data_IF_765352057411
#
_entry.id   IF_765352057411
#
_cell.length_a   1.000
_cell.length_b   1.000
_cell.length_c   1.000
_cell.angle_alpha   90.00
_cell.angle_beta   90.00
_cell.angle_gamma   90.00
#
_symmetry.space_group_name_H-M   'P 1'
#
loop_
_entity.id
_entity.type
_entity.pdbx_description
1 polymer ?
#
# COMPACT_ATOMS: atom_id res chain seq x y z
N UNK A 1 -3.21 -14.15 20.09
CA UNK A 1 -1.80 -12.89 19.98
C UNK A 1 -2.27 -11.20 20.56
N UNK A 2 -1.33 -11.40 21.55
CA UNK A 2 -1.55 -10.01 22.37
C UNK A 2 -1.09 -8.55 21.51
N UNK A 3 -1.58 -7.85 20.32
CA UNK A 3 -1.60 -6.93 19.45
C UNK A 3 -1.48 -6.02 20.37
N UNK A 4 0.25 -5.12 21.13
CA UNK A 4 0.25 -4.24 21.86
C UNK A 4 0.30 -3.37 20.80
N UNK A 5 -0.42 -1.91 20.51
CA UNK A 5 -0.30 -0.51 20.44
C UNK A 5 0.82 0.41 21.61
N UNK A 6 1.58 1.15 21.08
CA UNK A 6 2.56 2.09 21.33
C UNK A 6 2.13 3.87 21.44
N UNK A 7 1.32 4.44 21.82
CA UNK A 7 0.96 5.99 21.55
C UNK A 7 1.80 7.10 23.08
N UNK A 8 2.23 7.79 22.02
CA UNK A 8 2.77 8.61 23.07
C UNK A 8 3.14 8.55 24.92
N UNK A 9 3.72 7.23 24.97
CA UNK A 9 4.12 6.59 25.84
C UNK A 9 3.71 5.70 26.43
N UNK A 10 2.13 5.72 26.31
CA UNK A 10 0.96 4.83 26.37
C UNK A 10 0.70 3.39 25.86
N UNK A 11 0.66 1.76 26.43
CA UNK A 11 0.38 0.55 25.94
C UNK A 11 -1.16 0.08 26.21
N UNK A 12 -1.73 -0.07 25.12
CA UNK A 12 -3.09 -0.55 25.00
C UNK A 12 -3.24 -1.96 23.95
N UNK A 13 -4.23 -2.97 24.57
CA UNK A 13 -4.24 -3.73 23.60
C UNK A 13 -4.99 -3.89 22.49
N UNK A 14 -5.25 -4.28 21.39
CA UNK A 14 -6.24 -4.30 20.62
C UNK A 14 -7.63 -4.70 20.40
N UNK A 15 -7.81 -5.51 21.48
CA UNK A 15 -9.09 -6.21 22.53
C UNK A 15 -9.60 -4.82 22.87
N UNK A 16 -9.24 -3.76 23.77
CA UNK A 16 -9.53 -2.72 24.56
C UNK A 16 -9.88 -2.01 23.66
N UNK A 17 -9.44 -1.50 22.39
CA UNK A 17 -9.61 0.00 21.44
C UNK A 17 -11.42 -0.95 20.91
N UNK A 18 -12.34 0.45 21.96
CA UNK A 18 -13.23 0.89 21.65
C UNK A 18 -13.90 1.09 20.40
N UNK A 19 -12.90 2.24 20.23
CA UNK A 19 -13.70 3.08 18.66
C UNK A 19 -12.44 4.31 18.24
N UNK A 20 -12.32 4.52 16.66
CA UNK A 20 -11.28 5.40 16.49
C UNK A 20 -12.10 6.73 16.00
N UNK A 21 -11.62 7.78 16.10
CA UNK A 21 -12.84 8.64 15.90
C UNK A 21 -11.88 10.20 15.39
N UNK A 22 -11.79 10.13 13.89
CA UNK A 22 -10.80 11.47 13.34
C UNK A 22 -11.82 12.66 13.86
N UNK A 23 -11.01 13.44 14.76
CA UNK A 23 -11.20 14.58 14.76
C UNK A 23 -11.17 15.66 13.96
N UNK A 24 -10.41 16.23 13.83
CA UNK A 24 -10.06 16.96 12.51
C UNK A 24 -8.93 17.42 11.77
N UNK A 25 -9.17 17.60 10.56
CA UNK A 25 -8.21 18.14 9.65
C UNK A 25 -7.49 19.78 9.56
N UNK A 26 -6.55 19.97 9.81
CA UNK A 26 -6.62 21.63 10.01
C UNK A 26 -5.85 21.84 9.00
N UNK A 27 -5.74 22.92 7.97
CA UNK A 27 -4.75 23.04 6.66
C UNK A 27 -3.41 23.72 7.60
N UNK A 28 -2.57 22.64 7.10
CA UNK A 28 -1.36 22.52 7.70
C UNK A 28 -0.95 21.35 8.63
N UNK A 29 -1.90 20.71 9.08
CA UNK A 29 -1.44 20.34 10.58
C UNK A 29 -1.68 18.46 9.73
N UNK A 30 -0.82 17.37 10.80
CA UNK A 30 -1.19 15.93 10.67
C UNK A 30 -2.66 15.16 11.28
N UNK A 31 -3.38 14.76 10.04
CA UNK A 31 -4.68 14.53 10.58
C UNK A 31 -4.35 13.70 12.67
N UNK A 32 -5.49 14.13 13.16
CA UNK A 32 -5.70 13.56 14.49
C UNK A 32 -6.25 12.91 14.71
N UNK A 33 -6.58 11.58 15.10
CA UNK A 33 -7.14 10.35 15.83
C UNK A 33 -7.47 10.21 17.32
N UNK A 34 -8.39 9.88 17.49
CA UNK A 34 -8.93 9.41 19.07
C UNK A 34 -8.78 8.12 19.39
N UNK A 35 -8.29 7.36 20.21
CA UNK A 35 -8.84 5.76 20.50
C UNK A 35 -9.39 6.21 21.68
N UNK A 36 -10.92 5.50 21.61
CA UNK A 36 -11.31 5.15 22.92
C UNK A 36 -10.78 4.14 23.11
N UNK A 37 -11.11 3.80 24.66
CA UNK A 37 -11.01 2.45 25.12
C UNK A 37 -12.04 1.75 25.87
N UNK A 38 -12.15 0.56 25.95
CA UNK A 38 -13.45 0.25 26.93
C UNK A 38 -13.03 0.08 27.88
N UNK A 39 -11.69 -0.25 28.55
CA UNK A 39 -11.35 0.49 30.36
C UNK A 39 -12.37 1.75 30.10
N UNK A 40 -11.82 2.48 29.34
CA UNK A 40 -12.59 4.09 29.78
C UNK A 40 -11.14 4.86 30.41
N UNK A 41 -11.30 6.14 30.50
CA UNK A 41 -10.44 7.49 30.90
C UNK A 41 -10.22 8.31 29.73
N UNK A 42 -9.10 8.60 29.68
CA UNK A 42 -8.65 9.86 28.59
C UNK A 42 -8.52 9.01 26.60
N UNK A 43 -8.76 9.62 26.50
CA UNK A 43 -8.61 9.05 24.67
C UNK A 43 -7.34 9.05 24.33
N UNK A 44 -6.68 8.16 23.83
CA UNK A 44 -5.11 8.24 23.37
C UNK A 44 -5.26 9.43 21.89
N UNK A 45 -4.39 9.74 22.05
CA UNK A 45 -4.69 10.40 20.66
C UNK A 45 -3.26 9.92 19.64
N UNK A 46 -3.40 9.88 18.47
CA UNK A 46 -3.06 9.23 17.33
C UNK A 46 -2.30 10.63 16.10
N UNK A 47 -1.67 10.45 16.15
CA UNK A 47 -1.02 10.81 14.58
C UNK A 47 -1.23 9.99 13.44
N UNK A 48 -1.21 10.87 12.39
CA UNK A 48 -1.15 9.93 11.23
C UNK A 48 -0.66 8.47 10.73
N UNK A 49 1.19 8.81 11.00
CA UNK A 49 1.57 7.85 11.31
C UNK A 49 0.89 7.00 12.24
N UNK A 50 0.96 7.02 13.48
CA UNK A 50 0.43 5.76 14.32
C UNK A 50 -0.68 5.31 14.07
N UNK A 51 -2.11 6.35 12.97
CA UNK A 51 -3.32 5.46 12.90
C UNK A 51 -3.04 4.87 11.49
N UNK A 52 -2.24 4.90 10.34
CA UNK A 52 -1.43 4.20 9.73
C UNK A 52 -1.17 2.37 10.13
N UNK A 53 0.06 2.94 10.90
CA UNK A 53 0.24 1.45 11.33
C UNK A 53 -0.72 0.75 12.51
N UNK A 54 -1.61 1.60 13.00
CA UNK A 54 -2.69 0.70 14.02
C UNK A 54 -3.48 -0.03 12.52
N UNK A 55 -3.78 0.57 11.81
CA UNK A 55 -4.78 0.58 10.98
C UNK A 55 -4.11 -0.88 9.95
N UNK A 56 -2.77 -1.15 9.93
CA UNK A 56 -2.55 -2.34 9.47
C UNK A 56 -1.99 -3.43 10.51
N UNK A 57 -2.37 -3.62 12.02
CA UNK A 57 -2.36 -4.18 12.82
C UNK A 57 -3.25 -5.71 12.16
N UNK A 58 -2.49 -7.02 12.30
CA UNK A 58 -3.25 -8.11 12.06
C UNK A 58 -3.95 -8.18 13.44
N UNK A 59 -5.25 -8.25 12.76
CA UNK A 59 -6.02 -9.13 14.25
C UNK A 59 -6.19 -10.78 13.74
N UNK A 60 -5.86 -11.44 12.65
CA UNK A 60 -6.07 -12.57 12.52
C UNK A 60 -4.73 -12.73 10.87
N UNK A 61 -4.28 -13.82 11.35
CA UNK A 61 -3.54 -14.63 10.49
C UNK A 61 -4.04 -15.82 9.23
N UNK A 62 -4.08 -16.04 8.01
CA UNK A 62 -4.66 -16.96 7.45
C UNK A 62 -3.44 -17.48 7.24
N UNK A 63 -2.87 -18.58 6.73
CA UNK A 63 -2.03 -19.07 5.62
C UNK A 63 -2.26 -18.40 4.80
N UNK A 64 -1.00 -18.56 3.51
CA UNK A 64 -1.31 -17.88 1.87
C UNK A 64 -0.98 -19.72 1.83
N UNK A 65 -1.57 -19.98 0.32
CA UNK A 65 -1.58 -21.02 -0.58
C UNK A 65 0.06 -21.25 -1.07
N UNK A 66 0.85 -22.36 -0.61
CA UNK A 66 2.31 -22.22 -1.40
C UNK A 66 2.29 -22.05 -2.61
N UNK A 67 3.58 -20.95 -3.35
CA UNK A 67 3.59 -20.03 -4.60
C UNK A 67 3.02 -19.06 -4.56
N UNK A 68 2.16 -18.60 -3.78
CA UNK A 68 1.60 -17.37 -3.89
C UNK A 68 2.36 -16.10 -3.57
N UNK A 69 2.53 -15.24 -4.74
CA UNK A 69 3.68 -14.63 -4.55
C UNK A 69 3.14 -13.17 -4.95
N UNK A 70 3.34 -11.48 -4.35
CA UNK A 70 3.83 -10.01 -4.60
C UNK A 70 4.43 -9.99 -5.95
N UNK A 71 3.95 -9.55 -7.23
CA UNK A 71 4.58 -9.14 -7.85
C UNK A 71 4.61 -7.41 -7.85
N UNK A 72 5.97 -6.60 -7.98
CA UNK A 72 5.90 -5.58 -8.62
C UNK A 72 6.75 -5.49 -9.92
N UNK A 73 6.00 -4.47 -10.71
CA UNK A 73 6.59 -4.92 -12.20
C UNK A 73 6.89 -3.06 -12.35
N UNK A 74 8.36 -2.79 -12.26
CA UNK A 74 8.73 -1.50 -13.27
C UNK A 74 8.86 -1.16 -14.12
N UNK A 75 8.88 -0.44 -15.02
CA UNK A 75 8.89 -0.03 -16.46
C UNK A 75 10.12 1.06 -16.34
N UNK A 76 11.38 0.93 -17.11
CA UNK A 76 11.71 1.89 -17.03
C UNK A 76 11.03 3.11 -18.22
N UNK A 77 11.69 4.66 -17.59
CA UNK A 77 11.45 5.82 -18.25
C UNK A 77 12.04 5.93 -19.70
N UNK A 78 13.20 5.42 -19.73
CA UNK A 78 14.41 5.15 -21.27
C UNK A 78 14.08 4.44 -21.66
N UNK A 79 13.73 4.32 -23.50
CA UNK A 79 13.53 3.72 -24.13
C UNK A 79 14.37 2.54 -24.45
N UNK A 80 15.15 2.06 -23.64
CA UNK A 80 16.50 1.20 -23.77
C UNK A 80 16.30 0.21 -22.34
N UNK A 81 15.39 0.76 -21.19
CA UNK A 81 15.30 0.24 -19.73
C UNK A 81 14.77 -0.88 -19.93
N UNK A 82 15.42 -2.21 -19.57
CA UNK A 82 13.85 -3.44 -20.04
C UNK A 82 13.46 -3.22 -18.51
N UNK A 83 12.43 -3.65 -18.73
CA UNK A 83 10.91 -3.81 -17.37
C UNK A 83 11.65 -4.51 -16.20
N UNK A 84 11.65 -4.16 -15.08
CA UNK A 84 12.40 -5.01 -13.89
C UNK A 84 11.18 -6.14 -13.25
N UNK A 85 11.12 -7.09 -12.80
CA UNK A 85 9.71 -7.65 -12.23
C UNK A 85 10.55 -8.09 -10.95
N UNK A 86 10.16 -7.98 -9.70
CA UNK A 86 10.23 -8.27 -8.37
C UNK A 86 9.14 -9.54 -8.00
N UNK A 87 9.40 -10.81 -7.71
CA UNK A 87 8.68 -11.61 -6.98
C UNK A 87 8.87 -11.46 -5.46
N UNK A 88 8.04 -11.29 -4.36
CA UNK A 88 8.06 -11.75 -3.06
C UNK A 88 7.30 -12.49 -2.83
N UNK A 89 7.75 -13.78 -1.95
CA UNK A 89 6.53 -14.69 -1.38
C UNK A 89 5.63 -14.32 -0.60
N UNK A 90 4.65 -14.63 -0.41
CA UNK A 90 3.42 -14.51 0.58
C UNK A 90 3.39 -15.79 1.36
N UNK A 91 3.88 -15.80 2.44
CA UNK A 91 3.35 -16.37 3.42
C UNK A 91 2.17 -16.64 4.51
N UNK A 92 0.98 -15.27 4.71
CA UNK A 92 0.11 -15.71 4.97
C UNK A 92 -0.81 -14.29 4.75
N UNK A 93 -2.31 -14.25 4.57
CA UNK A 93 -2.83 -13.27 4.86
C UNK A 93 -3.13 -12.46 6.01
N UNK A 94 -2.84 -11.32 6.63
CA UNK A 94 -3.65 -10.56 7.11
C UNK A 94 -4.54 -9.97 7.19
N UNK A 95 -5.85 -10.23 8.03
CA UNK A 95 -7.18 -9.41 8.09
C UNK A 95 -6.56 -8.59 9.17
N UNK A 96 -6.60 -7.25 8.96
CA UNK A 96 -6.14 -6.26 9.63
C UNK A 96 -7.79 -5.33 10.65
N UNK A 97 -6.77 -4.35 11.38
CA UNK A 97 -8.18 -3.71 12.31
C UNK A 97 -9.26 -2.89 11.40
N UNK A 98 -8.94 -2.93 10.85
CA UNK A 98 -9.09 -1.72 9.30
C UNK A 98 -10.88 -2.93 8.75
N UNK A 99 -10.33 -4.04 8.85
CA UNK A 99 -11.47 -4.81 8.09
C UNK A 99 -10.43 -5.27 6.75
N UNK A 100 -9.03 -4.89 6.37
CA UNK A 100 -8.79 -4.76 5.53
C UNK A 100 -8.14 -6.16 5.33
N UNK A 101 -7.77 -6.97 3.93
CA UNK A 101 -7.15 -8.16 4.05
C UNK A 101 -5.47 -7.62 3.50
N UNK A 102 -4.22 -8.38 4.24
CA UNK A 102 -2.96 -7.35 3.28
C UNK A 102 -2.22 -8.79 3.29
N UNK A 103 -1.14 -8.60 2.64
CA UNK A 103 -0.63 -9.92 2.21
C UNK A 103 0.55 -9.68 3.62
N UNK A 104 1.25 -11.30 4.05
CA UNK A 104 2.60 -10.88 5.07
C UNK A 104 3.66 -11.43 4.36
N UNK A 105 4.71 -10.92 4.10
CA UNK A 105 5.57 -11.56 3.56
C UNK A 105 6.62 -11.87 4.65
N UNK A 106 7.60 -12.86 4.55
CA UNK A 106 8.77 -12.90 5.77
C UNK A 106 9.85 -12.07 5.97
N UNK A 107 9.93 -11.33 7.60
CA UNK A 107 10.89 -10.83 7.76
C UNK A 107 12.22 -10.73 6.70
N UNK A 108 12.60 -9.33 6.42
CA UNK A 108 14.21 -8.74 5.54
C UNK A 108 13.55 -9.41 4.19
N UNK A 109 12.06 -9.70 3.77
CA UNK A 109 11.81 -9.45 2.51
C UNK A 109 11.56 -7.95 2.08
N UNK A 110 11.91 -7.73 1.29
CA UNK A 110 11.53 -6.38 0.54
C UNK A 110 10.54 -6.57 -0.10
N UNK A 111 9.24 -5.23 -0.30
CA UNK A 111 8.49 -5.69 -0.82
C UNK A 111 8.00 -4.95 -2.58
N UNK A 112 9.26 -4.77 -2.87
CA UNK A 112 10.06 -4.70 -4.32
C UNK A 112 10.95 -2.79 -3.91
N UNK A 113 11.64 -2.95 -4.95
CA UNK A 113 12.69 -1.73 -4.98
C UNK A 113 12.20 -0.62 -5.90
N UNK A 114 11.93 0.12 -6.06
CA UNK A 114 11.83 1.59 -7.00
C UNK A 114 13.15 2.33 -6.75
N UNK A 115 13.74 2.68 -7.39
CA UNK A 115 15.11 3.66 -7.04
C UNK A 115 14.84 4.81 -7.37
N UNK A 116 13.48 5.07 -8.26
CA UNK A 116 13.20 6.65 -8.43
C UNK A 116 12.32 7.30 -7.76
N UNK A 117 12.03 6.27 -6.39
CA UNK A 117 10.91 6.71 -5.79
C UNK A 117 10.93 7.28 -4.14
N UNK A 118 12.21 6.96 -3.59
CA UNK A 118 12.85 6.98 -2.40
C UNK A 118 11.92 6.84 -1.38
N UNK A 119 10.84 5.53 -1.61
CA UNK A 119 9.55 5.53 -0.66
C UNK A 119 8.76 3.88 -1.35
N UNK A 120 8.39 3.26 -0.74
CA UNK A 120 7.52 1.95 -0.82
C UNK A 120 6.65 1.86 -2.04
N UNK A 121 6.99 1.41 -3.34
CA UNK A 121 5.48 1.36 -4.33
C UNK A 121 4.55 0.27 -3.71
N UNK A 122 3.48 0.04 -3.52
CA UNK A 122 2.51 -0.79 -2.97
C UNK A 122 2.60 -1.89 -4.37
N UNK A 123 3.17 -3.05 -3.91
CA UNK A 123 2.68 -4.06 -5.00
C UNK A 123 1.28 -4.23 -6.09
N UNK A 124 1.49 -4.23 -6.75
CA UNK A 124 0.22 -4.08 -7.54
C UNK A 124 -0.75 -5.11 -7.84
N UNK A 125 0.39 -6.67 -7.64
CA UNK A 125 -0.39 -7.71 -8.68
C UNK A 125 0.21 -8.99 -7.53
N UNK A 126 -0.94 -9.89 -8.14
CA UNK A 126 -0.72 -11.09 -7.21
C UNK A 126 -0.85 -12.23 -8.47
N UNK A 127 0.31 -13.35 -7.92
CA UNK A 127 0.66 -14.77 -8.72
C UNK A 127 0.41 -15.08 -8.09
N UNK A 128 -0.79 -16.29 -8.40
CA UNK A 128 -0.98 -17.82 -7.51
C UNK A 128 -0.72 -18.56 -8.21
N UNK A 129 -0.28 -19.70 -7.21
CA UNK A 129 0.24 -20.90 -7.60
C UNK A 129 0.21 -21.30 -9.06
N UNK A 130 -0.91 -21.83 -9.41
CA UNK A 130 -1.64 -22.06 -10.94
C UNK A 130 -0.91 -20.90 -11.87
N UNK A 131 -0.15 -19.78 -11.38
CA UNK A 131 0.46 -18.51 -12.69
C UNK A 131 -0.43 -17.65 -13.30
N UNK A 132 -1.76 -17.89 -12.55
CA UNK A 132 -2.50 -16.89 -12.65
C UNK A 132 -2.55 -15.17 -11.95
N UNK A 133 -2.87 -14.16 -12.48
CA UNK A 133 -1.89 -12.77 -12.02
C UNK A 133 -2.94 -12.10 -11.37
N UNK A 134 -3.47 -11.48 -10.24
CA UNK A 134 -5.21 -10.63 -10.32
C UNK A 134 -3.76 -9.45 -9.67
N UNK A 135 -4.63 -8.54 -10.31
CA UNK A 135 -4.28 -6.89 -9.78
C UNK A 135 -4.80 -6.43 -8.22
N UNK A 136 -4.38 -6.13 -7.68
CA UNK A 136 -3.78 -5.98 -5.99
C UNK A 136 -3.86 -4.50 -5.51
N UNK A 137 -5.30 -4.15 -5.12
CA UNK A 137 -4.95 -2.63 -4.96
C UNK A 137 -6.24 -1.85 -4.39
N UNK A 138 -6.29 -0.83 -3.89
CA UNK A 138 -7.97 -0.06 -2.94
C UNK A 138 -8.86 0.43 -3.92
N UNK A 139 -8.52 1.31 -5.05
CA UNK A 139 -9.13 1.76 -5.57
C UNK A 139 -9.93 1.30 -7.25
N UNK A 140 -9.18 0.12 -7.83
CA UNK A 140 -9.35 -0.14 -9.38
C UNK A 140 -10.35 -1.91 -8.35
N UNK A 141 -11.19 -2.04 -9.95
CA UNK A 141 -11.86 -3.18 -10.50
C UNK A 141 -10.62 -4.26 -10.71
N UNK A 142 -10.42 -4.97 -9.64
CA UNK A 142 -9.58 -5.92 -9.98
C UNK A 142 -9.23 -6.98 -11.49
N UNK A 143 -8.40 -6.78 -12.08
CA UNK A 143 -7.84 -7.22 -13.32
C UNK A 143 -7.44 -8.01 -13.09
N UNK A 144 -7.48 -9.06 -13.95
CA UNK A 144 -6.83 -10.69 -14.33
C UNK A 144 -5.99 -10.39 -15.10
N UNK A 145 -4.63 -11.21 -15.31
CA UNK A 145 -3.56 -11.66 -16.03
C UNK A 145 -3.46 -13.02 -15.93
N UNK A 146 -3.25 -13.61 -17.46
CA UNK A 146 -2.62 -15.15 -17.35
C UNK A 146 -1.24 -14.70 -17.38
N UNK A 147 -0.54 -13.90 -17.29
CA UNK A 147 0.96 -13.77 -17.46
C UNK A 147 1.84 -12.55 -17.18
N UNK A 148 2.71 -11.98 -16.55
CA UNK A 148 3.54 -11.38 -16.08
C UNK A 148 3.65 -10.57 -17.49
N UNK A 149 3.54 -11.09 -18.69
CA UNK A 149 4.46 -10.09 -19.73
C UNK A 149 2.95 -9.35 -20.04
N UNK A 150 1.65 -9.47 -20.02
CA UNK A 150 0.70 -8.76 -19.99
C UNK A 150 0.48 -8.06 -19.20
N UNK A 151 1.47 -7.91 -18.27
CA UNK A 151 1.16 -7.03 -16.77
C UNK A 151 2.42 -6.07 -17.36
N UNK A 152 3.58 -6.54 -17.92
CA UNK A 152 4.33 -5.38 -18.30
C UNK A 152 3.75 -4.90 -19.30
N UNK A 153 3.38 -5.42 -20.15
CA UNK A 153 2.58 -4.33 -21.14
C UNK A 153 1.56 -3.11 -20.84
N UNK A 154 0.81 -3.54 -20.09
CA UNK A 154 -0.21 -2.76 -19.44
C UNK A 154 0.61 -1.57 -18.62
N UNK A 155 1.52 -1.87 -18.16
CA UNK A 155 2.19 -0.62 -17.34
C UNK A 155 3.24 -0.07 -18.30
N UNK A 156 3.79 -0.54 -19.67
CA UNK A 156 4.09 0.10 -20.21
C UNK A 156 3.30 1.09 -20.94
N UNK A 157 2.09 0.58 -21.37
CA UNK A 157 1.24 1.14 -21.94
C UNK A 157 0.43 2.75 -20.54
N UNK A 158 0.59 2.03 -20.09
CA UNK A 158 0.26 2.81 -18.24
C UNK A 158 0.94 4.22 -18.32
N UNK A 159 2.17 3.70 -18.16
CA UNK A 159 3.71 4.99 -18.04
C UNK A 159 3.46 5.60 -19.27
N UNK A 160 3.60 5.31 -20.62
CA UNK A 160 3.34 6.07 -21.80
C UNK A 160 2.81 7.31 -22.09
N UNK A 161 1.22 6.83 -21.37
CA UNK A 161 -0.16 7.85 -21.13
C UNK A 161 0.35 9.24 -20.20
N UNK A 162 0.71 8.48 -19.39
CA UNK A 162 1.16 9.50 -18.25
C UNK A 162 2.58 10.63 -18.47
N UNK A 163 3.34 9.76 -19.04
CA UNK A 163 4.66 11.01 -20.23
C UNK A 163 3.99 11.89 -21.03
N UNK A 164 3.02 11.36 -22.01
CA UNK A 164 2.40 12.22 -22.65
C UNK A 164 1.38 13.31 -22.49
N UNK A 165 0.81 12.86 -21.07
CA UNK A 165 -0.19 13.59 -20.08
C UNK A 165 0.85 14.78 -19.20
N UNK A 166 1.82 14.27 -19.07
CA UNK A 166 2.88 15.35 -18.05
C UNK A 166 3.37 16.44 -19.22
N UNK A 167 4.17 16.03 -20.10
CA UNK A 167 4.40 16.50 -21.97
C UNK A 167 3.56 17.70 -22.05
N UNK A 168 2.13 16.80 -22.09
CA UNK A 168 1.08 18.25 -22.60
C UNK A 168 0.93 19.25 -21.65
N UNK A 169 0.46 19.04 -19.96
CA UNK A 169 0.42 19.82 -19.07
C UNK A 169 1.77 20.97 -19.01
N UNK A 170 2.72 20.05 -19.16
CA UNK A 170 4.16 21.29 -19.00
C UNK A 170 4.31 22.43 -20.36
N UNK A 171 3.44 22.14 -21.48
CA UNK A 171 3.28 22.45 -22.96
C UNK A 171 2.54 23.66 -22.89
N UNK A 172 1.24 23.26 -22.06
CA UNK A 172 0.07 24.00 -21.82
C UNK A 172 0.96 25.55 -20.68
N UNK A 173 1.57 24.78 -20.00
CA UNK A 173 1.92 25.55 -18.79
C UNK A 173 3.32 26.67 -19.52
N UNK A 174 3.86 26.15 -20.16
CA UNK A 174 4.56 27.07 -20.95
C UNK A 174 3.65 28.37 -21.70
N UNK A 175 2.73 27.90 -22.48
CA UNK A 175 2.12 28.98 -22.98
C UNK A 175 1.20 29.73 -22.40
N UNK A 176 0.42 29.40 -21.32
CA UNK A 176 0.09 30.18 -20.13
C UNK A 176 1.48 31.48 -19.20
N UNK A 177 2.60 31.07 -19.46
CA UNK A 177 3.77 31.97 -18.66
C UNK A 177 4.29 33.08 -19.84
N UNK A 178 4.13 33.03 -21.41
CA UNK A 178 4.43 33.40 -22.06
C UNK A 178 2.95 34.45 -22.87
N UNK A 179 2.32 35.04 -22.06
CA UNK A 179 0.92 35.72 -22.13
C UNK A 179 0.66 36.89 -20.85
#
# INVERSE_FOLDING_TARGET
>A
MIGLVESCGDVCTLSDIKAVQHRYQTPRHAEHYLLELHSGGEPLKLFSSDYADLEARPVQLMPAEPGTRLISVFVGLAEDEKPIVDKAPIIAWALCIDGQVRPVTPAGVSRGFNPASLGNWYPEYLEMPNGAIHQFGYDAEPEDFVSVAMVIERETRRQRKYEAERKARAAARAEDADQ
#
